data_IF_725947898454
#
_entry.id   IF_725947898454
#
_cell.length_a   1.000
_cell.length_b   1.000
_cell.length_c   1.000
_cell.angle_alpha   90.00
_cell.angle_beta   90.00
_cell.angle_gamma   90.00
#
_symmetry.space_group_name_H-M   'P 1'
#
loop_
_entity.id
_entity.type
_entity.pdbx_description
1 polymer ?
#
# COMPACT_ATOMS: atom_id res chain seq x y z
N UNK A 1 25.38 -13.29 7.22
CA UNK A 1 24.04 -13.34 8.21
C UNK A 1 22.89 -13.85 7.28
N UNK A 2 22.14 -15.31 7.20
CA UNK A 2 20.85 -15.13 6.78
C UNK A 2 19.65 -14.84 7.48
N UNK A 3 18.77 -13.91 6.94
CA UNK A 3 17.72 -13.81 7.95
C UNK A 3 17.10 -15.48 7.86
N UNK A 4 16.08 -15.83 8.61
CA UNK A 4 15.21 -17.05 9.33
C UNK A 4 14.07 -17.31 8.30
N UNK A 5 13.62 -16.30 7.59
CA UNK A 5 12.73 -15.92 7.10
C UNK A 5 13.04 -15.65 5.40
N UNK A 6 12.25 -16.80 4.44
CA UNK A 6 12.33 -16.25 3.20
C UNK A 6 11.65 -15.11 2.71
N UNK A 7 10.15 -15.40 3.15
CA UNK A 7 8.74 -14.49 2.75
C UNK A 7 8.58 -13.51 4.33
N UNK A 8 8.27 -12.30 4.38
CA UNK A 8 7.73 -11.69 5.41
C UNK A 8 6.27 -11.02 5.19
N UNK A 9 5.60 -10.79 5.43
CA UNK A 9 4.09 -10.02 5.38
C UNK A 9 4.46 -8.57 6.40
N UNK A 10 4.49 -7.23 5.83
CA UNK A 10 4.72 -6.06 6.36
C UNK A 10 3.01 -5.39 6.65
N UNK A 11 2.76 -5.69 7.58
CA UNK A 11 1.54 -4.73 7.56
C UNK A 11 1.23 -3.54 8.14
N UNK A 12 1.00 -2.24 7.59
CA UNK A 12 0.48 -0.71 7.69
C UNK A 12 -0.34 -0.42 7.91
N UNK A 13 -0.83 0.23 9.46
CA UNK A 13 -1.93 0.57 8.99
C UNK A 13 -2.11 1.70 9.30
N UNK A 14 -3.30 2.34 8.91
CA UNK A 14 -3.20 3.66 8.80
C UNK A 14 -2.88 4.91 9.64
N UNK A 15 -3.12 4.80 10.50
CA UNK A 15 -2.30 5.49 11.91
C UNK A 15 -0.66 5.82 12.21
N UNK A 16 -0.55 4.53 11.58
CA UNK A 16 1.05 4.68 11.08
C UNK A 16 1.50 5.80 9.79
N UNK A 17 0.39 6.11 8.75
CA UNK A 17 1.20 6.71 7.80
C UNK A 17 0.29 7.82 7.93
N UNK A 18 -0.56 8.15 8.82
CA UNK A 18 -1.33 9.43 8.83
C UNK A 18 -0.56 10.41 10.07
N UNK A 19 -0.56 11.29 9.79
CA UNK A 19 -0.65 12.55 10.57
C UNK A 19 -1.50 12.82 11.66
N UNK A 20 -1.23 13.64 12.90
CA UNK A 20 -2.28 13.89 13.62
C UNK A 20 -3.53 15.08 12.86
N UNK A 21 -2.64 15.31 11.71
CA UNK A 21 -4.20 16.37 10.67
C UNK A 21 -4.62 15.35 9.91
N UNK A 22 -4.37 13.98 10.04
CA UNK A 22 -5.02 12.97 9.22
C UNK A 22 -4.82 13.01 7.44
N UNK A 23 -3.34 13.60 7.42
CA UNK A 23 -2.65 14.14 5.94
C UNK A 23 -1.66 12.70 6.22
N UNK A 24 -1.55 12.55 5.17
CA UNK A 24 -0.51 11.19 5.19
C UNK A 24 1.33 11.67 5.15
N UNK A 25 1.92 10.76 5.68
CA UNK A 25 3.09 10.68 6.24
C UNK A 25 4.24 10.51 5.30
N UNK A 26 4.33 11.31 4.29
CA UNK A 26 5.37 10.83 3.46
C UNK A 26 6.87 10.54 4.01
N UNK A 27 7.24 11.11 5.15
CA UNK A 27 8.43 10.82 5.48
C UNK A 27 8.25 9.28 5.93
N UNK A 28 7.33 9.01 6.83
CA UNK A 28 7.04 7.87 7.32
C UNK A 28 7.41 6.61 6.52
N UNK A 29 6.96 7.06 5.49
CA UNK A 29 6.09 6.47 4.53
C UNK A 29 7.66 5.70 3.38
N UNK A 30 8.47 6.78 3.36
CA UNK A 30 9.95 6.98 2.88
C UNK A 30 10.77 5.86 3.69
N UNK A 31 10.86 6.15 5.03
CA UNK A 31 11.70 5.29 6.11
C UNK A 31 11.35 3.75 5.91
N UNK A 32 9.82 3.44 5.67
CA UNK A 32 9.26 2.40 5.83
C UNK A 32 9.57 1.86 4.69
N UNK A 33 9.66 2.18 3.73
CA UNK A 33 10.44 1.81 2.57
C UNK A 33 11.90 1.29 2.05
N UNK A 34 12.41 2.18 2.54
CA UNK A 34 13.85 1.73 2.64
C UNK A 34 14.30 0.42 3.62
N UNK A 35 13.61 -0.08 4.68
CA UNK A 35 13.35 -0.81 5.22
C UNK A 35 13.07 -2.02 4.67
N UNK A 36 11.77 -2.19 3.99
CA UNK A 36 11.36 -3.27 3.15
C UNK A 36 12.54 -3.56 1.97
N UNK A 37 12.96 -2.28 1.49
CA UNK A 37 13.94 -2.67 0.57
C UNK A 37 15.18 -2.88 0.82
N UNK A 38 15.47 -2.40 1.76
CA UNK A 38 16.78 -3.63 2.44
C UNK A 38 16.27 -5.05 2.62
N UNK A 39 15.42 -5.21 3.58
CA UNK A 39 14.98 -6.65 3.44
C UNK A 39 15.07 -7.25 2.39
N UNK A 40 14.44 -7.10 0.72
CA UNK A 40 14.35 -7.35 -0.14
C UNK A 40 15.71 -7.63 -0.61
N UNK A 41 16.87 -6.43 -0.93
CA UNK A 41 17.92 -6.64 -1.20
C UNK A 41 18.87 -7.96 -0.67
N UNK A 42 18.30 -8.05 0.71
CA UNK A 42 19.07 -9.16 1.41
C UNK A 42 18.27 -10.52 0.94
N UNK A 43 17.83 -10.88 0.19
CA UNK A 43 16.87 -11.97 -0.32
C UNK A 43 15.89 -12.37 0.00
N UNK A 44 14.89 -11.74 1.17
CA UNK A 44 13.87 -11.87 1.60
C UNK A 44 12.62 -11.20 0.61
N UNK A 45 11.71 -12.02 0.09
CA UNK A 45 10.14 -11.97 -0.24
C UNK A 45 9.69 -10.85 0.24
N UNK A 46 9.07 -9.74 -0.29
CA UNK A 46 8.21 -9.01 0.79
C UNK A 46 6.94 -8.65 0.29
N UNK A 47 5.71 -8.88 1.36
CA UNK A 47 4.24 -8.61 0.86
C UNK A 47 4.30 -7.45 1.54
N UNK A 48 3.77 -6.42 0.89
CA UNK A 48 3.38 -5.13 2.11
C UNK A 48 1.99 -4.68 2.22
N UNK A 49 1.51 -4.87 3.01
CA UNK A 49 -0.15 -5.14 3.70
C UNK A 49 -0.67 -3.16 3.78
N UNK A 50 -0.91 -2.95 3.00
CA UNK A 50 -1.23 -0.76 3.37
C UNK A 50 -1.88 -0.43 3.46
N UNK A 51 -2.29 0.40 4.40
CA UNK A 51 -3.63 1.30 4.29
C UNK A 51 -2.84 2.80 3.95
N UNK A 52 -3.79 3.76 4.39
CA UNK A 52 -3.32 4.95 3.66
C UNK A 52 -4.42 5.59 2.71
N UNK A 53 -5.33 4.96 2.28
CA UNK A 53 -5.63 5.32 1.31
C UNK A 53 -6.99 6.47 1.12
N UNK A 54 -7.49 6.50 2.51
CA UNK A 54 -8.17 7.68 2.79
C UNK A 54 -6.97 9.06 3.78
N UNK A 55 -6.20 8.95 4.21
CA UNK A 55 -5.45 9.70 4.23
C UNK A 55 -4.68 10.36 3.44
N UNK A 56 -4.12 9.71 2.07
CA UNK A 56 -3.96 10.61 1.03
C UNK A 56 -4.76 11.18 0.47
N UNK A 57 -5.82 10.45 -0.03
CA UNK A 57 -6.72 11.04 -0.71
C UNK A 57 -7.56 12.65 0.06
N UNK A 58 -7.27 12.61 1.39
CA UNK A 58 -7.17 13.70 2.19
C UNK A 58 -6.60 14.56 1.74
N UNK A 59 -5.18 14.61 1.79
CA UNK A 59 -4.21 15.44 1.37
C UNK A 59 -3.94 15.87 -0.16
N UNK A 60 -4.32 14.92 -0.75
CA UNK A 60 -4.81 15.63 -2.12
C UNK A 60 -6.29 16.67 -2.17
N UNK A 61 -7.20 15.95 -1.99
CA UNK A 61 -8.17 16.86 -1.97
C UNK A 61 -8.59 18.51 -0.69
N UNK A 62 -7.43 18.90 0.38
CA UNK A 62 -7.09 19.10 1.35
C UNK A 62 -7.21 21.01 0.22
N UNK A 63 -6.55 21.62 -1.18
CA UNK A 63 -7.05 22.69 -1.48
C UNK A 63 -8.44 22.64 -2.40
N UNK A 64 -8.93 21.69 -2.36
CA UNK A 64 -9.80 21.60 -3.46
C UNK A 64 -11.32 21.64 -2.40
N UNK A 65 -12.24 22.82 -3.12
CA UNK A 65 -13.93 22.84 -2.02
C UNK A 65 -14.93 22.03 -2.76
N UNK A 66 -15.28 21.52 -2.05
CA UNK A 66 -16.69 20.22 -2.24
C UNK A 66 -17.88 21.10 -2.85
N UNK A 67 -18.29 20.84 -3.60
CA UNK A 67 -19.32 21.34 -4.57
C UNK A 67 -20.94 21.04 -3.86
N UNK A 68 -20.56 20.39 -2.29
CA UNK A 68 -21.77 19.19 -2.06
C UNK A 68 -20.97 19.08 -0.07
N UNK A 69 -22.08 19.75 0.90
CA UNK A 69 -21.84 18.68 1.91
C UNK A 69 -21.85 17.28 1.76
N UNK A 70 -20.62 17.00 1.98
CA UNK A 70 -20.57 15.60 2.20
C UNK A 70 -21.46 14.62 3.30
N UNK A 71 -21.94 13.60 3.46
CA UNK A 71 -21.56 13.02 4.44
C UNK A 71 -20.49 12.27 4.79
N UNK A 72 -19.71 11.46 6.33
CA UNK A 72 -18.79 10.97 6.63
C UNK A 72 -18.68 10.09 5.91
N UNK A 73 -19.53 8.93 5.39
CA UNK A 73 -19.36 7.72 4.95
C UNK A 73 -18.70 7.96 3.18
N UNK A 74 -19.52 9.52 2.78
CA UNK A 74 -19.00 9.42 1.08
C UNK A 74 -18.20 10.25 1.01
N UNK A 75 -17.59 11.01 2.13
CA UNK A 75 -16.22 11.82 2.19
C UNK A 75 -15.48 10.78 2.49
N UNK A 76 -15.26 9.86 2.95
CA UNK A 76 -14.09 8.39 3.25
C UNK A 76 -14.33 8.14 1.83
N UNK A 77 -15.28 7.68 1.53
CA UNK A 77 -15.60 6.81 -0.56
C UNK A 77 -14.59 7.59 -1.36
N UNK A 78 -14.73 9.13 -1.38
CA UNK A 78 -14.19 9.67 -2.06
C UNK A 78 -12.96 10.15 -1.27
N UNK A 79 -12.39 10.27 -0.14
CA UNK A 79 -10.78 9.91 -0.26
C UNK A 79 -10.49 9.13 -0.41
N UNK A 80 -10.62 7.65 -0.42
CA UNK A 80 -10.39 6.54 -0.65
C UNK A 80 -9.82 6.35 -2.19
N UNK A 81 -10.89 6.72 -2.70
CA UNK A 81 -11.10 6.53 -4.81
C UNK A 81 -10.03 7.57 -5.00
N UNK A 82 -9.92 8.63 -4.70
CA UNK A 82 -8.82 9.62 -4.90
C UNK A 82 -7.44 9.10 -4.08
N UNK A 83 -7.38 8.99 -3.23
CA UNK A 83 -5.93 8.67 -2.62
C UNK A 83 -5.35 7.13 -2.97
N UNK A 84 -5.86 6.07 -3.15
CA UNK A 84 -5.60 5.03 -3.66
C UNK A 84 -4.58 4.97 -4.62
N UNK A 85 -4.91 6.00 -5.63
CA UNK A 85 -3.98 6.15 -7.01
C UNK A 85 -2.70 6.91 -6.43
N UNK A 86 -2.69 7.77 -5.66
CA UNK A 86 -1.66 8.94 -5.19
C UNK A 86 -0.74 7.74 -4.09
N UNK A 87 -1.35 6.80 -3.43
CA UNK A 87 -0.53 6.08 -2.28
C UNK A 87 -0.11 5.01 -3.05
N UNK A 88 -0.31 4.80 -4.33
CA UNK A 88 0.50 3.74 -4.62
C UNK A 88 1.08 4.12 -6.03
N UNK A 89 0.91 4.97 -6.47
CA UNK A 89 2.28 6.10 -7.13
C UNK A 89 3.58 6.57 -6.30
N UNK A 90 3.11 7.09 -4.34
CA UNK A 90 4.03 7.19 -3.97
C UNK A 90 5.26 5.92 -3.64
N UNK A 91 4.61 4.82 -3.08
CA UNK A 91 5.12 3.05 -3.02
C UNK A 91 6.08 3.04 -4.64
N UNK A 92 5.29 3.65 -5.64
CA UNK A 92 6.03 2.74 -6.95
C UNK A 92 7.31 4.15 -7.30
N UNK A 93 7.51 4.82 -6.68
CA UNK A 93 8.51 6.00 -6.85
C UNK A 93 9.45 6.04 -5.15
N UNK A 94 8.78 5.92 -4.50
CA UNK A 94 10.02 5.09 -3.62
C UNK A 94 10.51 3.59 -3.76
N UNK A 95 9.86 2.66 -4.57
CA UNK A 95 10.51 1.29 -4.80
C UNK A 95 11.47 1.57 -6.19
N UNK A 96 10.99 2.30 -6.94
CA UNK A 96 11.67 2.65 -7.89
C UNK A 96 13.04 3.36 -7.75
N UNK A 97 13.67 4.37 -6.40
CA UNK A 97 14.69 4.94 -6.62
C UNK A 97 15.55 3.62 -5.72
N UNK A 98 15.03 2.32 -5.47
CA UNK A 98 15.96 1.77 -4.83
C UNK A 98 16.07 0.71 -6.21
N UNK A 99 16.06 0.67 -7.33
CA UNK A 99 15.70 -0.14 -8.01
C UNK A 99 15.08 -1.71 -8.12
N UNK A 100 13.94 -1.42 -7.62
CA UNK A 100 12.49 -2.20 -6.84
C UNK A 100 11.37 -1.91 -8.12
N UNK A 101 10.67 -2.93 -8.56
CA UNK A 101 9.26 -2.87 -9.11
C UNK A 101 8.47 -3.61 -7.91
N UNK A 102 7.61 -2.55 -7.62
CA UNK A 102 6.53 -2.78 -6.55
C UNK A 102 4.68 -2.82 -7.99
N UNK A 103 3.95 -3.85 -7.60
CA UNK A 103 2.94 -4.38 -7.85
C UNK A 103 1.87 -3.98 -7.19
N UNK A 104 0.23 -3.61 -7.20
CA UNK A 104 -0.95 -3.92 -6.58
C UNK A 104 -1.41 -5.10 -6.37
N UNK A 105 -1.62 -5.83 -5.82
CA UNK A 105 -3.23 -6.39 -5.61
C UNK A 105 -4.47 -6.03 -4.68
N UNK A 106 -5.48 -5.89 -5.13
CA UNK A 106 -6.40 -5.37 -4.62
C UNK A 106 -7.46 -6.30 -4.18
N UNK A 107 -7.31 -6.45 -2.95
CA UNK A 107 -8.15 -7.77 -2.12
C UNK A 107 -9.48 -7.30 -1.11
N UNK A 108 -10.32 -7.69 -1.85
CA UNK A 108 -11.62 -7.43 -0.88
C UNK A 108 -12.42 -8.70 0.17
N UNK A 109 -13.50 -9.00 0.61
CA UNK A 109 -13.60 -9.84 1.19
C UNK A 109 -14.12 -11.23 0.13
N UNK A 110 -14.73 -10.59 -0.92
CA UNK A 110 -15.30 -11.14 -2.05
C UNK A 110 -13.89 -12.08 -2.91
N UNK A 111 -12.94 -11.55 -2.81
CA UNK A 111 -11.37 -12.32 -3.42
C UNK A 111 -11.20 -13.01 -2.56
N UNK A 112 -11.48 -13.30 -1.10
CA UNK A 112 -11.27 -14.83 0.00
C UNK A 112 -12.70 -15.62 0.18
N UNK A 113 -13.84 -15.11 -0.85
CA UNK A 113 -14.69 -15.66 0.06
C UNK A 113 -15.07 -16.90 -0.58
N UNK A 114 -14.38 -17.24 -1.98
CA UNK A 114 -14.25 -18.16 -3.02
C UNK A 114 -13.13 -18.71 -3.24
N UNK A 115 -12.59 -20.54 -2.91
CA UNK A 115 -12.03 -20.85 -4.05
C UNK A 115 -11.04 -20.70 -4.59
N UNK A 116 -12.11 -20.11 -5.38
CA UNK A 116 -11.27 -20.11 -6.99
C UNK A 116 -10.78 -19.03 -7.09
N UNK A 117 -11.37 -17.60 -6.18
CA UNK A 117 -10.69 -15.90 -6.02
C UNK A 117 -9.80 -16.37 -5.18
N UNK A 118 -9.57 -17.17 -4.27
CA UNK A 118 -8.89 -16.97 -3.18
C UNK A 118 -7.34 -17.66 -3.98
N UNK A 119 -7.46 -18.93 -4.95
CA UNK A 119 -6.75 -19.27 -5.63
C UNK A 119 -6.14 -18.29 -6.23
N UNK A 120 -6.63 -17.81 -7.22
CA UNK A 120 -6.17 -17.17 -8.25
C UNK A 120 -5.00 -15.35 -7.60
N UNK A 121 -5.57 -14.77 -6.76
CA UNK A 121 -5.15 -14.45 -5.70
C UNK A 121 -3.40 -15.10 -5.51
N UNK A 122 -3.90 -16.20 -4.58
CA UNK A 122 -2.39 -16.98 -4.31
C UNK A 122 -1.57 -16.64 -5.55
N UNK A 123 -1.85 -17.13 -6.00
CA UNK A 123 -1.37 -17.14 -7.52
C UNK A 123 -0.91 -16.01 -8.47
N UNK A 124 -1.42 -14.56 -8.36
CA UNK A 124 -0.71 -13.84 -8.70
C UNK A 124 0.48 -13.37 -7.90
N UNK A 125 0.37 -12.97 -6.37
CA UNK A 125 1.45 -13.07 -5.51
C UNK A 125 2.55 -13.66 -5.84
N UNK A 126 2.21 -14.96 -5.98
CA UNK A 126 3.65 -16.11 -6.40
C UNK A 126 4.23 -15.80 -6.94
N UNK A 127 3.52 -15.41 -8.79
CA UNK A 127 4.30 -15.41 -9.68
C UNK A 127 4.89 -14.02 -9.58
N UNK A 128 4.15 -12.50 -8.67
CA UNK A 128 4.90 -11.58 -8.66
C UNK A 128 6.33 -11.81 -7.48
N UNK A 129 6.16 -12.36 -6.92
CA UNK A 129 7.24 -12.92 -5.92
C UNK A 129 8.29 -13.42 -6.24
N UNK A 130 8.22 -14.46 -7.07
CA UNK A 130 9.15 -15.24 -8.12
C UNK A 130 9.86 -14.51 -8.74
N UNK A 131 9.22 -13.64 -9.42
CA UNK A 131 10.17 -12.28 -10.54
C UNK A 131 10.16 -10.99 -9.49
N UNK A 132 10.57 -11.34 -8.30
CA UNK A 132 11.37 -9.98 -7.29
C UNK A 132 10.32 -8.84 -7.63
N UNK A 133 9.21 -8.86 -7.64
CA UNK A 133 8.45 -7.87 -7.08
C UNK A 133 7.81 -7.81 -5.61
N UNK A 134 7.60 -6.23 -5.25
CA UNK A 134 7.18 -6.11 -4.13
C UNK A 134 5.40 -5.33 -4.07
#
# INVERSE_FOLDING_TARGET
MGFRFKRVVVKVGSNVLARPDGSLDVTRMSALSDQVAGLHHSGVEVILVSSGAVASGRSEMHAHTFKRKLAQVSARQLFSAVGQAKLINHYYELFRDHGLVCGQVLTTKESLSTRRHYLNQQHCMSVMLANGVI
#
